data_IF_002245243389
#
_entry.id   IF_002245243389
#
_cell.length_a   1.000
_cell.length_b   1.000
_cell.length_c   1.000
_cell.angle_alpha   90.00
_cell.angle_beta   90.00
_cell.angle_gamma   90.00
#
_symmetry.space_group_name_H-M   'P 1'
#
loop_
_entity.id
_entity.type
_entity.pdbx_description
1 polymer ?
#
# COMPACT_ATOMS: atom_id res chain seq x y z
N UNK A 1 -31.42 0.02 -15.41
CA UNK A 1 -30.89 0.87 -14.02
C UNK A 1 -30.44 2.62 -13.94
N UNK A 2 -31.08 3.38 -13.73
CA UNK A 2 -30.43 4.61 -13.08
C UNK A 2 -29.51 4.92 -12.35
N UNK A 3 -27.94 4.77 -12.93
CA UNK A 3 -27.07 5.88 -12.36
C UNK A 3 -27.36 7.10 -12.76
N UNK A 4 -27.21 7.49 -11.09
CA UNK A 4 -27.05 8.95 -10.63
C UNK A 4 -28.35 9.34 -9.76
N UNK A 5 -29.14 8.08 -8.89
CA UNK A 5 -30.03 8.32 -8.09
C UNK A 5 -29.18 8.02 -6.52
N UNK A 6 -29.38 8.64 -5.78
CA UNK A 6 -28.92 8.46 -4.11
C UNK A 6 -28.72 7.18 -3.59
N UNK A 7 -30.12 6.61 -4.33
CA UNK A 7 -30.02 5.26 -3.80
C UNK A 7 -29.12 3.94 -4.36
N UNK A 8 -28.95 4.44 -5.61
CA UNK A 8 -27.95 3.89 -6.20
C UNK A 8 -26.40 3.79 -5.86
N UNK A 9 -26.04 5.08 -5.52
CA UNK A 9 -24.81 5.29 -5.14
C UNK A 9 -24.35 4.80 -3.50
N UNK A 10 -25.63 4.78 -2.85
CA UNK A 10 -25.79 4.20 -1.45
C UNK A 10 -25.50 2.65 -1.12
N UNK A 11 -26.15 2.06 -2.61
CA UNK A 11 -25.90 0.45 -3.37
C UNK A 11 -24.53 0.20 -3.42
N UNK A 12 -23.92 1.13 -3.81
CA UNK A 12 -22.66 1.30 -4.32
C UNK A 12 -21.68 1.08 -3.25
N UNK A 13 -22.15 2.14 -2.20
CA UNK A 13 -20.94 2.66 -1.39
C UNK A 13 -21.29 1.29 -0.18
N UNK A 14 -22.52 0.54 -0.15
CA UNK A 14 -22.67 -0.42 0.62
C UNK A 14 -22.18 -2.13 0.26
N UNK A 15 -22.42 -1.76 -1.37
CA UNK A 15 -21.74 -3.21 -1.61
C UNK A 15 -20.19 -2.91 -2.10
N UNK A 16 -19.79 -2.25 -2.06
CA UNK A 16 -18.26 -2.17 -2.15
C UNK A 16 -17.85 -2.45 -0.71
N UNK A 17 -17.84 -1.45 0.14
CA UNK A 17 -17.51 -2.00 1.49
C UNK A 17 -17.52 -3.52 1.94
N UNK A 18 -18.71 -4.25 1.47
CA UNK A 18 -19.07 -5.56 1.67
C UNK A 18 -18.03 -6.29 0.72
N UNK A 19 -17.81 -5.97 -0.42
CA UNK A 19 -16.40 -6.49 -1.43
C UNK A 19 -15.21 -6.41 -0.45
N UNK A 20 -14.82 -5.02 -0.30
CA UNK A 20 -13.85 -5.42 0.09
C UNK A 20 -13.59 -5.72 1.89
N UNK A 21 -14.66 -5.96 2.41
CA UNK A 21 -14.30 -7.01 3.85
C UNK A 21 -13.88 -8.47 3.09
N UNK A 22 -14.87 -8.66 2.06
CA UNK A 22 -15.03 -10.34 1.14
C UNK A 22 -13.63 -10.95 1.11
N UNK A 23 -13.33 -9.32 0.14
CA UNK A 23 -12.24 -9.80 -1.10
C UNK A 23 -10.83 -9.71 0.45
N UNK A 24 -10.63 -8.61 1.06
CA UNK A 24 -9.56 -8.33 2.30
C UNK A 24 -9.47 -10.00 3.05
N UNK A 25 -10.93 -10.84 3.47
CA UNK A 25 -10.95 -12.00 3.62
C UNK A 25 -10.35 -13.36 3.29
N UNK A 26 -10.52 -12.75 2.23
CA UNK A 26 -10.24 -14.54 1.02
C UNK A 26 -8.92 -14.01 0.83
N UNK A 27 -8.43 -12.75 0.80
CA UNK A 27 -6.95 -12.85 0.46
C UNK A 27 -5.83 -12.99 1.53
N UNK A 28 -6.54 -12.60 2.54
CA UNK A 28 -5.34 -12.85 3.87
C UNK A 28 -5.77 -14.23 4.48
N UNK A 29 -6.66 -14.79 3.88
CA UNK A 29 -6.86 -16.34 4.31
C UNK A 29 -6.17 -17.18 3.28
N UNK A 30 -6.09 -16.66 1.94
CA UNK A 30 -5.06 -17.26 1.20
C UNK A 30 -4.11 -17.27 0.85
N UNK A 31 -3.34 -15.88 1.53
CA UNK A 31 -2.23 -15.80 1.68
C UNK A 31 -1.58 -16.61 2.38
N UNK A 32 -1.97 -16.48 4.15
CA UNK A 32 -1.68 -17.30 4.64
C UNK A 32 -1.08 -18.69 4.53
N UNK A 33 -1.91 -19.60 4.12
CA UNK A 33 -2.50 -20.87 3.62
C UNK A 33 -1.40 -21.10 2.40
N UNK A 34 -1.32 -20.20 1.58
CA UNK A 34 -0.05 -20.14 0.87
C UNK A 34 1.31 -19.81 1.33
N UNK A 35 1.94 -19.18 2.27
CA UNK A 35 2.71 -19.13 2.74
C UNK A 35 3.11 -20.43 3.73
N UNK A 36 2.18 -21.07 4.84
CA UNK A 36 2.40 -22.12 5.39
C UNK A 36 2.81 -23.20 4.20
N UNK A 37 2.17 -23.72 3.25
CA UNK A 37 2.24 -24.71 2.04
C UNK A 37 3.86 -24.42 1.22
N UNK A 38 4.43 -23.51 1.63
CA UNK A 38 5.76 -22.91 0.86
C UNK A 38 6.64 -22.49 2.07
N UNK A 39 6.59 -22.81 3.36
CA UNK A 39 7.13 -22.39 4.42
C UNK A 39 7.65 -20.80 4.53
N UNK A 40 6.90 -19.94 4.15
CA UNK A 40 7.49 -18.91 3.91
C UNK A 40 6.01 -17.92 5.29
N UNK A 41 6.84 -17.00 5.71
CA UNK A 41 6.09 -16.07 6.37
C UNK A 41 4.82 -15.64 5.83
N UNK A 42 3.42 -15.44 6.49
CA UNK A 42 2.51 -14.09 5.83
C UNK A 42 2.60 -13.08 5.44
N UNK A 43 3.85 -12.56 6.23
CA UNK A 43 4.44 -11.54 6.07
C UNK A 43 5.82 -10.97 4.32
N UNK A 44 6.17 -12.09 4.46
CA UNK A 44 6.90 -12.34 3.11
C UNK A 44 5.69 -11.85 1.77
N UNK A 45 4.55 -12.88 1.89
CA UNK A 45 3.56 -13.00 0.98
C UNK A 45 2.90 -11.66 0.74
N UNK A 46 2.86 -10.87 1.92
CA UNK A 46 2.17 -9.28 2.07
C UNK A 46 3.24 -8.32 1.21
N UNK A 47 4.52 -8.92 1.68
CA UNK A 47 5.25 -7.51 1.12
C UNK A 47 5.58 -7.94 -0.49
N UNK A 48 5.13 -8.94 -0.84
CA UNK A 48 5.54 -9.38 -2.41
C UNK A 48 4.29 -9.27 -3.22
N UNK A 49 3.67 -10.10 -3.23
CA UNK A 49 2.43 -10.09 -4.43
C UNK A 49 1.42 -9.58 -3.73
N UNK A 50 0.92 -9.71 -3.07
CA UNK A 50 -0.34 -8.69 -2.24
C UNK A 50 -0.12 -7.45 -2.33
N UNK A 51 1.15 -6.63 -1.58
CA UNK A 51 1.39 -5.24 -1.82
C UNK A 51 1.55 -4.63 -3.10
N UNK A 52 2.26 -5.46 -4.50
CA UNK A 52 2.20 -5.59 -5.44
C UNK A 52 1.00 -5.40 -6.46
N UNK A 53 -0.09 -6.18 -5.76
CA UNK A 53 -1.38 -6.48 -6.59
C UNK A 53 -2.25 -5.37 -5.82
N UNK A 54 -2.09 -5.11 -4.61
CA UNK A 54 -2.95 -3.74 -3.96
C UNK A 54 -2.65 -2.37 -4.53
N UNK A 55 -1.17 -2.56 -5.18
CA UNK A 55 -0.96 -1.14 -5.53
C UNK A 55 -0.80 -1.17 -6.66
N UNK A 56 -1.61 -1.86 -7.67
CA UNK A 56 -1.57 -1.53 -9.08
C UNK A 56 -2.84 -0.65 -9.41
N UNK A 57 -3.97 -0.48 -8.88
CA UNK A 57 -5.01 0.40 -8.73
C UNK A 57 -4.39 1.88 -8.79
N UNK A 58 -2.95 2.31 -7.62
CA UNK A 58 -2.19 3.53 -7.40
C UNK A 58 -1.31 3.70 -9.18
N UNK A 59 -0.73 2.86 -9.46
CA UNK A 59 -0.65 2.50 -10.63
C UNK A 59 -1.09 3.01 -11.59
N UNK A 60 -2.41 2.66 -12.08
CA UNK A 60 -3.42 3.28 -12.63
C UNK A 60 -3.71 4.78 -12.80
N UNK A 61 -4.02 4.86 -10.96
CA UNK A 61 -4.66 6.24 -11.16
C UNK A 61 -3.35 7.58 -11.21
N UNK A 62 -2.24 6.70 -10.77
CA UNK A 62 -0.50 8.07 -11.13
C UNK A 62 -0.83 8.37 -12.31
N UNK A 63 -0.64 7.19 -13.37
CA UNK A 63 -0.42 7.69 -14.25
C UNK A 63 -1.58 8.34 -15.41
N UNK A 64 -2.74 7.86 -15.13
CA UNK A 64 -3.81 8.36 -15.68
C UNK A 64 -3.76 10.03 -15.20
N UNK A 65 -3.67 10.42 -13.73
CA UNK A 65 -3.62 11.43 -13.14
C UNK A 65 -2.01 12.47 -14.53
N UNK A 66 -0.94 11.83 -14.01
CA UNK A 66 -0.20 12.23 -14.67
C UNK A 66 -0.34 12.69 -16.30
N UNK A 67 -0.93 11.77 -17.09
CA UNK A 67 -1.58 12.00 -18.21
C UNK A 67 -2.82 12.90 -18.84
N UNK A 68 -3.78 13.27 -17.91
CA UNK A 68 -4.87 13.83 -17.93
C UNK A 68 -4.90 15.10 -17.28
N UNK A 69 -4.23 15.52 -16.06
CA UNK A 69 -4.27 16.35 -14.68
C UNK A 69 -2.37 17.19 -15.15
N UNK A 70 -1.44 16.72 -14.50
CA UNK A 70 -0.24 16.98 -14.43
C UNK A 70 0.50 15.65 -14.14
N UNK A 71 1.57 15.85 -14.20
CA UNK A 71 2.32 14.79 -14.10
C UNK A 71 3.00 14.60 -12.29
N UNK A 72 3.07 15.85 -11.72
CA UNK A 72 3.49 16.99 -10.30
C UNK A 72 1.86 15.91 -9.20
N UNK A 73 0.91 16.06 -10.16
CA UNK A 73 -0.71 15.10 -9.23
C UNK A 73 0.06 14.16 -8.98
N UNK A 74 0.47 12.85 -10.09
CA UNK A 74 0.25 11.74 -10.19
C UNK A 74 2.15 11.82 -9.13
N UNK A 75 2.88 12.10 -9.16
CA UNK A 75 3.90 12.13 -7.53
C UNK A 75 3.07 12.01 -6.52
N UNK A 76 2.58 13.90 -6.16
CA UNK A 76 1.59 13.73 -4.87
C UNK A 76 0.48 12.57 -4.50
N UNK A 77 0.04 12.02 -5.28
CA UNK A 77 -1.23 11.10 -5.29
C UNK A 77 0.06 9.36 -4.69
N UNK A 78 0.70 8.85 -5.36
CA UNK A 78 1.97 8.46 -4.64
C UNK A 78 2.80 8.40 -3.17
N UNK A 79 3.14 9.51 -3.08
CA UNK A 79 3.94 10.22 -1.76
C UNK A 79 2.64 10.44 -0.81
N UNK A 80 1.63 10.86 -1.29
CA UNK A 80 -0.40 10.62 -0.45
C UNK A 80 0.16 9.64 0.12
N UNK A 81 -0.20 8.28 -0.62
CA UNK A 81 -0.63 6.77 -0.45
C UNK A 81 0.40 6.51 0.27
N UNK A 82 1.73 6.92 0.33
CA UNK A 82 2.62 6.24 0.93
C UNK A 82 2.47 6.56 2.50
N UNK A 83 1.66 7.82 3.01
CA UNK A 83 1.67 8.53 4.05
C UNK A 83 0.31 7.74 4.26
N UNK A 84 -0.18 7.44 4.10
CA UNK A 84 -1.66 7.45 4.24
C UNK A 84 -1.41 5.91 4.89
N UNK A 85 -0.79 4.93 4.11
CA UNK A 85 -0.19 3.73 4.20
C UNK A 85 0.68 3.39 5.68
N UNK A 86 1.44 4.33 5.89
CA UNK A 86 2.05 4.41 7.81
C UNK A 86 1.17 5.04 8.00
N UNK A 87 0.54 6.04 7.90
CA UNK A 87 -0.61 6.65 9.01
C UNK A 87 -1.76 5.72 9.40
N UNK A 88 -2.44 5.91 8.45
CA UNK A 88 -3.72 5.53 8.22
C UNK A 88 -3.45 4.29 8.43
N UNK A 89 -3.21 3.79 7.72
CA UNK A 89 -3.88 1.98 7.28
C UNK A 89 -2.70 1.14 8.78
N UNK A 90 -1.62 1.37 8.86
CA UNK A 90 -1.40 0.92 9.79
C UNK A 90 -1.61 1.08 11.24
N UNK A 91 -1.66 2.50 11.10
CA UNK A 91 -2.14 3.15 12.58
C UNK A 91 -3.16 2.52 12.80
N UNK A 92 -4.45 2.58 12.26
CA UNK A 92 -5.75 1.58 12.26
C UNK A 92 -5.59 0.22 12.84
N UNK A 93 -4.59 -0.52 11.97
CA UNK A 93 -4.47 -1.84 11.95
C UNK A 93 -3.76 -2.32 13.75
N UNK A 94 -2.71 -1.32 14.08
CA UNK A 94 -2.35 -1.29 15.43
C UNK A 94 -3.15 -1.08 16.20
N UNK A 95 -4.00 -0.06 16.06
CA UNK A 95 -4.74 0.45 17.05
C UNK A 95 -6.17 -1.10 17.69
N UNK A 96 -6.67 -1.62 16.37
CA UNK A 96 -7.00 -3.16 16.38
C UNK A 96 -6.33 -4.10 17.14
N UNK A 97 -5.39 -4.20 16.82
CA UNK A 97 -4.06 -5.11 17.07
C UNK A 97 -3.10 -4.78 17.26
N UNK A 98 -1.92 -5.08 18.66
CA UNK A 98 -0.59 -4.67 18.33
C UNK A 98 0.35 -5.53 17.28
N UNK A 99 0.69 -4.88 16.33
CA UNK A 99 1.07 -5.48 14.61
C UNK A 99 3.00 -5.96 15.40
N UNK A 100 2.87 -7.60 15.29
CA UNK A 100 4.21 -7.56 15.43
C UNK A 100 4.96 -7.72 14.16
N UNK A 101 6.33 -7.32 14.20
CA UNK A 101 7.17 -7.03 13.16
C UNK A 101 8.24 -8.15 12.84
N UNK A 102 8.30 -8.78 12.13
CA UNK A 102 8.35 -10.01 11.56
C UNK A 102 10.17 -9.60 11.53
N UNK A 103 10.68 -9.82 11.98
CA UNK A 103 12.20 -9.64 12.07
C UNK A 103 13.02 -10.12 10.37
N UNK A 104 12.59 -10.72 9.77
CA UNK A 104 12.85 -10.75 8.11
C UNK A 104 12.25 -8.90 7.56
N UNK A 105 11.25 -8.51 7.52
CA UNK A 105 10.60 -7.83 7.13
C UNK A 105 11.43 -6.30 7.97
N UNK A 106 12.00 -6.43 8.71
CA UNK A 106 12.49 -5.22 10.04
C UNK A 106 14.09 -5.23 9.28
N UNK A 107 14.40 -6.30 8.74
CA UNK A 107 16.27 -6.23 9.01
C UNK A 107 15.91 -6.27 7.27
N UNK A 108 15.24 -6.92 6.30
CA UNK A 108 15.54 -7.22 4.78
C UNK A 108 14.89 -6.22 4.39
N UNK A 109 13.21 -6.06 4.48
CA UNK A 109 12.33 -4.90 3.90
C UNK A 109 12.44 -3.35 4.13
N UNK A 110 12.41 -3.75 5.64
CA UNK A 110 12.36 -2.08 5.90
C UNK A 110 13.39 -1.08 5.48
N UNK A 111 14.38 -1.34 5.47
CA UNK A 111 16.03 -0.78 4.55
C UNK A 111 15.82 -0.35 3.40
N UNK A 112 14.68 -1.08 2.16
CA UNK A 112 14.25 -1.26 1.01
C UNK A 112 13.41 0.10 1.11
N UNK A 113 12.39 -0.10 2.29
CA UNK A 113 11.51 1.38 2.03
C UNK A 113 11.90 2.30 2.08
N UNK A 114 13.16 2.80 3.28
CA UNK A 114 13.61 3.83 3.28
C UNK A 114 14.73 4.15 2.79
N UNK A 115 15.65 3.13 1.58
CA UNK A 115 16.09 3.30 0.49
C UNK A 115 15.06 3.90 -0.88
N UNK A 116 14.13 3.85 -0.58
CA UNK A 116 13.18 3.98 -2.09
C UNK A 116 12.73 5.63 -1.35
N UNK A 117 12.31 5.94 -0.07
CA UNK A 117 11.93 7.15 0.21
C UNK A 117 12.97 8.07 -0.30
N UNK A 118 14.32 8.06 0.47
CA UNK A 118 15.69 8.73 0.53
C UNK A 118 15.71 8.53 -1.24
N UNK A 119 15.75 7.75 -2.09
CA UNK A 119 15.78 7.89 -3.84
C UNK A 119 15.22 8.88 -4.14
N UNK A 120 13.91 8.96 -3.61
CA UNK A 120 12.64 9.54 -3.94
C UNK A 120 12.77 11.20 -4.14
N UNK A 121 13.33 11.19 -2.60
CA UNK A 121 13.41 12.67 -2.58
C UNK A 121 14.63 12.90 -2.80
N UNK A 122 15.40 12.33 -2.98
CA UNK A 122 17.35 12.96 -3.77
C UNK A 122 17.34 13.32 -5.19
N UNK A 123 16.66 12.36 -5.83
CA UNK A 123 16.49 12.21 -7.46
C UNK A 123 15.74 13.27 -7.50
N UNK A 124 14.19 13.69 -6.94
CA UNK A 124 13.39 14.79 -7.36
C UNK A 124 13.87 15.81 -6.86
N UNK A 125 15.46 16.38 -6.21
CA UNK A 125 15.24 17.59 -5.58
C UNK A 125 15.76 18.74 -6.58
N UNK A 126 16.27 18.42 -7.73
CA UNK A 126 16.85 19.28 -8.75
C UNK A 126 15.11 19.77 -9.51
N UNK A 127 13.88 19.50 -8.95
CA UNK A 127 12.63 19.91 -9.63
C UNK A 127 12.10 18.78 -10.64
N UNK A 128 12.88 17.96 -10.66
CA UNK A 128 12.36 17.09 -12.32
C UNK A 128 13.23 15.47 -12.03
N UNK A 129 12.23 14.60 -12.16
CA UNK A 129 12.36 13.28 -12.26
C UNK A 129 12.12 12.46 -13.90
N UNK A 130 13.51 13.00 -14.13
CA UNK A 130 13.52 11.91 -15.81
C UNK A 130 13.53 10.38 -15.59
N UNK A 131 13.63 10.12 -17.06
CA UNK A 131 13.96 8.51 -17.37
C UNK A 131 15.33 7.89 -16.96
N UNK A 132 16.19 8.85 -16.64
CA UNK A 132 17.44 8.16 -15.97
C UNK A 132 17.08 7.64 -14.60
N UNK A 133 16.48 8.63 -13.85
CA UNK A 133 15.84 8.70 -12.61
C UNK A 133 15.13 7.03 -12.43
N UNK A 134 13.99 7.36 -13.16
CA UNK A 134 12.69 6.44 -12.82
C UNK A 134 13.62 5.03 -13.35
N UNK A 135 14.62 4.64 -14.28
CA UNK A 135 15.59 3.74 -14.46
C UNK A 135 16.07 3.26 -12.93
N UNK A 136 17.13 4.06 -12.77
CA UNK A 136 17.69 3.90 -11.30
C UNK A 136 16.27 3.48 -10.13
N UNK A 137 15.43 4.05 -9.84
CA UNK A 137 14.11 3.29 -9.15
C UNK A 137 13.80 2.58 -9.65
N UNK A 138 13.65 1.76 -10.58
CA UNK A 138 13.59 0.32 -11.37
C UNK A 138 14.34 -0.54 -11.40
N UNK A 139 15.53 -0.32 -11.26
CA UNK A 139 16.78 -0.74 -10.83
C UNK A 139 16.76 -1.51 -9.40
N UNK A 140 16.48 -0.37 -8.49
CA UNK A 140 16.47 -0.67 -7.13
C UNK A 140 15.24 -1.41 -6.94
N UNK A 141 13.70 -1.77 -7.39
CA UNK A 141 12.80 -2.93 -7.68
C UNK A 141 13.25 -4.02 -8.02
N UNK A 142 14.89 -3.89 -9.39
CA UNK A 142 15.12 -5.19 -9.45
C UNK A 142 16.06 -5.97 -8.74
N UNK A 143 16.58 -4.68 -7.74
CA UNK A 143 17.62 -5.39 -6.81
C UNK A 143 16.67 -5.73 -5.75
N UNK A 144 15.38 -4.89 -5.16
CA UNK A 144 14.92 -5.67 -4.20
C UNK A 144 13.80 -6.69 -4.34
N UNK A 145 13.23 -6.99 -5.35
CA UNK A 145 13.23 -7.94 -6.16
C UNK A 145 13.45 -9.61 -6.04
N UNK A 146 14.85 -9.21 -6.68
CA UNK A 146 16.11 -10.20 -6.45
C UNK A 146 16.70 -10.35 -5.05
N UNK A 147 16.51 -9.97 -4.28
CA UNK A 147 17.13 -10.20 -2.57
C UNK A 147 15.81 -10.80 -1.61
N UNK A 148 14.34 -10.24 -1.98
CA UNK A 148 13.08 -11.43 -1.38
C UNK A 148 13.28 -12.63 -2.14
N UNK A 149 13.45 -12.69 -3.49
CA UNK A 149 13.52 -14.09 -4.44
C UNK A 149 14.88 -14.60 -3.67
N UNK A 150 16.11 -14.65 -3.43
CA UNK A 150 17.27 -15.04 -3.00
C UNK A 150 17.04 -15.75 -1.39
N UNK A 151 16.40 -14.83 -1.04
CA UNK A 151 15.44 -14.72 0.58
C UNK A 151 14.67 -15.98 0.51
N UNK A 152 13.79 -16.32 0.17
CA UNK A 152 12.88 -17.63 -0.38
C UNK A 152 13.72 -18.37 -0.97
N UNK A 153 14.31 -18.96 -1.87
CA UNK A 153 15.01 -19.64 -2.10
C UNK A 153 15.81 -20.24 -1.04
N UNK A 154 16.47 -19.41 -0.17
CA UNK A 154 17.94 -20.19 1.13
C UNK A 154 16.40 -20.52 2.13
N UNK A 155 15.52 -20.08 2.24
CA UNK A 155 14.44 -20.60 2.97
C UNK A 155 14.00 -22.24 2.95
N UNK A 156 13.80 -21.80 1.32
CA UNK A 156 13.21 -23.05 0.84
C UNK A 156 14.25 -24.44 0.74
N UNK A 157 15.36 -24.04 0.57
CA UNK A 157 16.86 -24.72 0.83
C UNK A 157 16.98 -25.83 2.05
N UNK A 158 16.95 -24.82 3.13
CA UNK A 158 17.01 -25.30 4.37
C UNK A 158 15.97 -26.28 5.10
N UNK A 159 14.76 -26.41 4.33
CA UNK A 159 13.56 -27.31 4.56
C UNK A 159 14.42 -28.50 4.05
N UNK A 160 14.28 -29.34 5.61
CA UNK A 160 14.58 -31.16 5.43
C UNK A 160 13.37 -31.53 4.66
N UNK A 161 13.69 -32.90 3.80
CA UNK A 161 12.34 -33.48 3.16
C UNK A 161 11.65 -33.72 4.43
N UNK A 162 12.02 -33.92 6.25
CA UNK A 162 10.80 -34.59 6.61
C UNK A 162 10.15 -33.46 7.42
N UNK A 163 10.43 -32.39 7.27
CA UNK A 163 9.87 -31.44 7.48
C UNK A 163 8.45 -31.02 6.62
N UNK A 164 9.16 -30.98 4.77
CA UNK A 164 8.52 -31.01 4.19
C UNK A 164 7.53 -31.73 3.94
N UNK A 165 7.44 -32.70 4.77
CA UNK A 165 5.93 -33.88 4.59
C UNK A 165 5.14 -33.80 5.57
N UNK A 166 5.72 -32.63 6.46
CA UNK A 166 4.56 -32.08 7.38
C UNK A 166 4.05 -31.31 7.19
N UNK A 167 4.56 -30.41 6.11
CA UNK A 167 3.73 -29.03 5.88
C UNK A 167 2.42 -29.25 4.81
N UNK A 168 1.39 -28.34 4.90
CA UNK A 168 0.01 -28.75 4.08
C UNK A 168 0.39 -28.39 2.48
N UNK A 169 -0.04 -29.17 1.79
CA UNK A 169 0.09 -28.77 0.05
C UNK A 169 -0.61 -27.51 0.20
N UNK A 170 0.11 -26.63 -1.12
CA UNK A 170 -0.46 -26.02 -1.68
C UNK A 170 -1.62 -26.08 -2.56
N UNK A 171 -3.13 -25.84 -1.83
CA UNK A 171 -3.98 -25.99 -2.62
C UNK A 171 -4.40 -24.89 -3.82
N UNK A 172 -5.07 -25.12 -5.11
CA UNK A 172 -5.21 -24.36 -6.64
C UNK A 172 -6.46 -23.34 -5.95
N UNK A 173 -7.12 -23.77 -4.67
CA UNK A 173 -8.17 -22.58 -4.04
C UNK A 173 -7.67 -21.68 -3.51
N UNK A 174 -6.43 -21.77 -2.80
CA UNK A 174 -5.37 -20.66 -1.99
C UNK A 174 -4.85 -19.60 -2.92
N UNK A 175 -4.28 -20.12 -3.91
CA UNK A 175 -3.85 -19.25 -5.17
C UNK A 175 -5.03 -18.66 -5.70
N UNK A 176 -6.54 -19.21 -6.01
CA UNK A 176 -8.09 -19.01 -6.37
C UNK A 176 -8.35 -18.12 -5.43
N UNK A 177 -8.06 -17.79 -4.03
CA UNK A 177 -8.45 -17.39 -2.94
C UNK A 177 -7.76 -15.56 -2.86
N UNK A 178 -6.39 -15.89 -3.43
CA UNK A 178 -5.64 -14.74 -3.46
C UNK A 178 -6.15 -13.88 -4.37
N UNK A 179 -6.62 -14.11 -5.88
CA UNK A 179 -6.61 -13.45 -6.64
C UNK A 179 -7.87 -13.05 -7.39
N UNK A 180 -8.71 -14.00 -6.54
CA UNK A 180 -10.11 -13.56 -6.12
C UNK A 180 -10.53 -12.48 -4.84
N UNK A 181 -9.38 -12.45 -4.12
CA UNK A 181 -9.30 -11.61 -2.91
C UNK A 181 -8.85 -10.16 -3.31
N UNK A 182 -8.48 -10.19 -4.21
CA UNK A 182 -7.48 -8.70 -4.48
C UNK A 182 -8.36 -8.39 -6.26
N UNK A 183 -8.99 -9.36 -6.81
CA UNK A 183 -9.98 -8.54 -7.59
C UNK A 183 -11.52 -7.56 -6.96
N UNK A 184 -11.89 -8.63 -5.92
CA UNK A 184 -12.43 -8.22 -5.24
C UNK A 184 -12.64 -6.62 -4.43
N UNK A 185 -11.06 -7.42 -4.29
CA UNK A 185 -10.57 -5.60 -3.48
C UNK A 185 -10.54 -4.38 -4.28
N UNK A 186 -9.75 -4.70 -5.32
CA UNK A 186 -9.85 -3.88 -6.73
C UNK A 186 -11.22 -3.13 -7.27
N UNK A 187 -12.41 -4.18 -7.20
CA UNK A 187 -13.71 -3.83 -7.79
C UNK A 187 -14.23 -3.06 -6.58
N UNK A 188 -14.25 -3.91 -5.41
CA UNK A 188 -14.74 -3.32 -4.04
C UNK A 188 -14.12 -1.46 -3.76
N UNK A 189 -12.70 -1.17 -4.02
CA UNK A 189 -12.47 0.28 -3.83
C UNK A 189 -12.85 1.10 -5.26
N UNK A 190 -13.11 0.63 -6.29
CA UNK A 190 -13.87 1.45 -7.28
C UNK A 190 -15.16 1.63 -6.78
N UNK A 191 -16.48 0.91 -6.50
CA UNK A 191 -17.43 0.70 -6.43
C UNK A 191 -17.86 2.45 -5.27
N UNK A 192 -16.65 1.72 -4.13
CA UNK A 192 -16.81 3.00 -3.24
C UNK A 192 -16.54 4.07 -3.74
N UNK A 193 -15.26 4.81 -4.54
CA UNK A 193 -14.66 5.71 -5.21
C UNK A 193 -15.61 6.37 -5.99
N UNK A 194 -16.78 4.94 -7.07
CA UNK A 194 -17.75 5.76 -7.92
C UNK A 194 -18.83 6.47 -7.17
N UNK A 195 -19.24 5.42 -6.34
CA UNK A 195 -20.52 5.99 -4.92
C UNK A 195 -20.01 7.72 -4.41
N UNK A 196 -18.68 7.12 -3.98
CA UNK A 196 -18.61 8.33 -3.00
C UNK A 196 -18.15 10.18 -3.62
N UNK A 197 -17.80 9.59 -5.21
CA UNK A 197 -17.67 10.64 -5.89
C UNK A 197 -18.81 11.62 -6.37
N UNK A 198 -20.11 10.75 -6.65
CA UNK A 198 -20.90 10.78 -6.85
C UNK A 198 -21.90 11.73 -5.79
N UNK A 199 -22.08 11.20 -4.28
CA UNK A 199 -22.60 12.07 -3.47
C UNK A 199 -21.74 13.09 -3.18
N UNK A 200 -20.55 13.01 -3.12
CA UNK A 200 -20.02 14.60 -3.13
C UNK A 200 -20.16 15.99 -4.19
N UNK A 201 -20.57 15.26 -5.27
CA UNK A 201 -20.49 15.82 -6.18
C UNK A 201 -21.90 16.65 -6.18
N UNK A 202 -23.00 16.13 -5.70
CA UNK A 202 -24.21 16.08 -5.49
C UNK A 202 -24.74 17.46 -4.26
N UNK A 203 -23.42 17.01 -3.37
CA UNK A 203 -23.13 17.88 -2.23
C UNK A 203 -22.92 19.33 -2.64
N UNK A 204 -22.00 19.27 -3.36
CA UNK A 204 -21.58 20.68 -4.17
C UNK A 204 -20.27 21.08 -3.76
N UNK A 205 -19.19 19.78 -3.52
CA UNK A 205 -18.01 19.71 -3.50
C UNK A 205 -17.52 19.79 -5.43
N UNK A 206 -16.33 19.97 -5.03
CA UNK A 206 -15.52 20.60 -6.57
C UNK A 206 -14.60 19.41 -6.28
N UNK A 207 -15.06 19.38 -8.49
CA UNK A 207 -13.96 17.83 -8.63
C UNK A 207 -12.67 18.07 -8.01
N UNK A 208 -12.18 19.32 -7.88
CA UNK A 208 -10.37 19.28 -7.14
C UNK A 208 -10.73 18.32 -5.99
N UNK A 209 -11.63 18.85 -4.93
CA UNK A 209 -11.77 18.81 -3.79
C UNK A 209 -11.70 16.92 -3.74
N UNK A 210 -12.87 16.21 -4.61
CA UNK A 210 -13.00 15.07 -4.60
C UNK A 210 -11.81 14.10 -4.98
N UNK A 211 -11.51 14.77 -5.64
CA UNK A 211 -9.66 14.18 -6.76
C UNK A 211 -8.85 14.01 -5.72
N UNK A 212 -8.55 15.14 -4.96
CA UNK A 212 -7.62 15.25 -3.67
C UNK A 212 -8.09 14.65 -2.39
N UNK A 213 -9.05 13.75 -2.23
CA UNK A 213 -9.96 13.34 -1.35
C UNK A 213 -9.81 12.09 -1.34
N UNK A 214 -11.00 11.43 -2.36
CA UNK A 214 -11.77 10.38 -2.44
C UNK A 214 -10.89 9.83 -3.78
N UNK A 215 -9.98 10.26 -3.92
CA UNK A 215 -8.84 9.43 -4.58
C UNK A 215 -7.91 8.70 -3.77
N UNK A 216 -7.53 9.68 -3.28
CA UNK A 216 -6.35 9.82 -2.82
C UNK A 216 -6.60 8.51 -1.07
N UNK A 217 -7.68 9.12 -0.56
CA UNK A 217 -7.90 7.79 0.30
C UNK A 217 -8.47 6.52 -0.45
N UNK A 218 -9.36 6.64 -1.21
CA UNK A 218 -9.77 5.49 -2.43
C UNK A 218 -8.82 4.51 -2.50
N UNK A 219 -7.39 4.97 -3.19
CA UNK A 219 -6.48 4.30 -3.43
C UNK A 219 -5.99 2.81 -2.77
N UNK A 220 -6.21 3.70 -1.11
CA UNK A 220 -5.33 2.80 0.14
C UNK A 220 -6.84 2.14 0.48
N UNK A 221 -7.89 2.30 0.45
CA UNK A 221 -9.14 1.04 0.39
C UNK A 221 -8.14 -0.31 0.62
N UNK A 222 -8.25 -0.87 -0.50
CA UNK A 222 -7.37 -2.46 -0.67
C UNK A 222 -6.34 -2.57 0.50
N UNK A 223 -5.35 -1.60 0.81
CA UNK A 223 -4.09 -1.72 1.83
C UNK A 223 -5.09 -1.82 3.26
N UNK A 224 -6.40 -0.80 3.73
CA UNK A 224 -6.78 -0.22 4.58
C UNK A 224 -7.48 -2.02 5.21
N UNK A 225 -8.98 -2.36 3.93
CA UNK A 225 -9.02 -3.43 4.33
C UNK A 225 -8.25 -4.53 4.57
N UNK A 226 -7.56 -5.44 3.74
CA UNK A 226 -6.23 -6.24 3.97
C UNK A 226 -6.02 -6.52 5.50
N UNK A 227 -5.20 -5.00 5.59
CA UNK A 227 -4.67 -4.81 6.43
C UNK A 227 -5.13 -5.07 8.23
N UNK A 228 -6.52 -4.43 8.19
CA UNK A 228 -7.85 -4.35 9.18
C UNK A 228 -7.88 -5.89 9.60
N UNK A 229 -8.21 -6.58 7.91
CA UNK A 229 -9.43 -8.06 8.28
C UNK A 229 -7.80 -8.86 8.89
N UNK A 230 -6.24 -8.75 8.57
CA UNK A 230 -5.26 -9.30 9.14
C UNK A 230 -4.80 -9.50 10.16
N UNK A 231 -5.27 -7.85 11.09
CA UNK A 231 -5.31 -7.10 12.59
C UNK A 231 -6.24 -8.21 12.70
N UNK A 232 -7.54 -8.71 12.51
CA UNK A 232 -8.42 -9.00 13.27
C UNK A 232 -8.36 -10.36 13.35
N UNK A 233 -8.08 -10.96 12.33
CA UNK A 233 -7.43 -12.50 12.29
C UNK A 233 -6.13 -13.20 12.92
N UNK A 234 -5.50 -12.05 13.44
CA UNK A 234 -4.28 -12.17 14.43
C UNK A 234 -3.33 -12.52 13.39
N UNK A 235 -3.49 -11.96 12.43
CA UNK A 235 -2.17 -12.58 11.44
C UNK A 235 -1.38 -11.10 11.03
N UNK A 236 -1.29 -10.27 12.11
CA UNK A 236 -0.89 -8.55 12.33
C UNK A 236 0.40 -8.40 11.74
N UNK A 237 1.78 -9.51 11.29
CA UNK A 237 2.68 -9.63 10.56
C UNK A 237 2.30 -9.43 9.00
N UNK A 238 1.04 -9.83 8.45
CA UNK A 238 0.82 -9.63 6.82
C UNK A 238 0.98 -8.26 7.05
N UNK A 239 0.03 -7.49 7.82
CA UNK A 239 -0.45 -6.10 7.74
C UNK A 239 1.08 -5.15 7.43
N UNK A 240 2.06 -5.48 8.26
CA UNK A 240 3.13 -4.99 8.36
C UNK A 240 3.91 -5.10 7.10
N UNK A 241 3.76 -6.52 6.57
CA UNK A 241 4.46 -6.70 5.41
C UNK A 241 4.22 -5.85 4.09
N UNK A 242 2.69 -6.09 4.13
CA UNK A 242 1.75 -5.42 2.87
C UNK A 242 2.12 -4.14 3.08
N UNK A 243 1.99 -2.96 4.05
CA UNK A 243 1.98 -1.66 4.09
C UNK A 243 3.87 -1.43 3.94
N UNK A 244 4.61 -2.33 4.52
CA UNK A 244 6.00 -2.19 4.05
C UNK A 244 6.44 -2.20 2.36
N UNK A 245 6.09 -3.13 1.77
CA UNK A 245 6.01 -3.44 0.45
C UNK A 245 5.13 -2.29 -0.13
N UNK A 246 4.02 -2.26 -0.15
CA UNK A 246 2.97 -1.45 -0.95
C UNK A 246 4.16 0.01 -0.79
N UNK A 247 4.58 0.55 0.62
CA UNK A 247 5.08 1.98 0.23
C UNK A 247 6.69 1.46 -0.59
N UNK A 248 7.15 0.69 -1.13
CA UNK A 248 8.04 -0.14 -1.61
C UNK A 248 8.06 -0.05 -2.93
N UNK A 249 6.71 -0.66 -3.34
CA UNK A 249 6.42 -0.81 -4.81
C UNK A 249 5.64 0.56 -5.64
N UNK A 250 4.92 1.60 -4.34
CA UNK A 250 4.31 2.86 -5.01
C UNK A 250 6.01 3.72 -5.54
N UNK A 251 6.91 4.13 -4.78
CA UNK A 251 8.10 4.64 -5.04
C UNK A 251 8.65 3.95 -6.28
N UNK A 252 9.18 2.57 -5.90
CA UNK A 252 10.15 2.33 -6.87
C UNK A 252 9.38 1.36 -8.06
N UNK A 253 8.36 1.30 -8.71
CA UNK A 253 7.52 0.44 -9.23
C UNK A 253 6.76 2.07 -10.05
N UNK A 254 5.62 2.32 -9.18
CA UNK A 254 4.87 3.46 -9.69
C UNK A 254 6.06 4.57 -10.10
N UNK A 255 6.17 5.49 -8.96
CA UNK A 255 7.11 6.22 -9.51
C UNK A 255 8.17 5.95 -10.56
N UNK A 256 9.06 4.97 -10.90
CA UNK A 256 9.78 4.51 -11.47
C UNK A 256 9.72 4.54 -12.79
N UNK A 257 7.75 3.85 -12.74
CA UNK A 257 7.60 2.95 -14.49
C UNK A 257 6.93 5.00 -15.13
N UNK A 258 6.47 5.52 -14.12
CA UNK A 258 6.01 6.78 -14.41
C UNK A 258 6.92 7.96 -15.17
N UNK A 259 8.28 7.72 -14.14
CA UNK A 259 9.18 8.92 -14.43
C UNK A 259 9.89 8.60 -15.82
N UNK A 260 10.15 7.22 -16.01
CA UNK A 260 10.87 6.41 -16.96
C UNK A 260 9.96 6.36 -18.05
N UNK A 261 8.48 6.69 -18.29
CA UNK A 261 7.84 6.57 -19.78
C UNK A 261 7.19 8.46 -19.48
N UNK A 262 7.33 8.84 -18.86
CA UNK A 262 6.83 10.46 -18.87
C UNK A 262 7.53 11.46 -17.98
N UNK A 263 8.78 12.34 -18.20
CA UNK A 263 9.06 12.69 -16.90
C UNK A 263 8.27 13.88 -16.37
N UNK A 264 8.69 13.64 -14.81
CA UNK A 264 7.56 14.09 -14.04
C UNK A 264 8.37 15.55 -13.44
N UNK A 265 7.99 16.58 -13.05
CA UNK A 265 8.15 18.04 -13.19
C UNK A 265 7.59 18.00 -11.64
N UNK A 266 8.86 18.27 -10.71
CA UNK A 266 8.64 18.34 -9.01
C UNK A 266 8.13 19.84 -8.80
N UNK A 267 7.13 19.99 -8.23
CA UNK A 267 7.07 21.42 -7.65
C UNK A 267 7.60 21.84 -6.60
N UNK A 268 7.98 23.35 -6.75
CA UNK A 268 8.22 23.66 -5.22
C UNK A 268 7.84 23.26 -3.73
N UNK A 269 6.25 23.33 -4.23
CA UNK A 269 5.44 22.36 -3.28
C UNK A 269 5.50 21.17 -2.77
N UNK A 270 5.40 20.38 -3.92
CA UNK A 270 6.01 18.84 -3.46
C UNK A 270 7.80 18.90 -2.68
N UNK A 271 8.63 19.35 -3.11
CA UNK A 271 9.88 19.45 -2.49
C UNK A 271 9.60 20.19 -0.53
N UNK A 272 9.04 21.37 -0.63
CA UNK A 272 8.77 21.57 0.32
C UNK A 272 7.96 21.33 1.43
N UNK A 273 6.91 20.25 1.27
CA UNK A 273 6.09 19.72 1.93
C UNK A 273 6.20 17.99 1.76
N UNK A 274 5.68 17.77 0.66
CA UNK A 274 5.17 16.32 0.50
C UNK A 274 6.22 15.43 0.73
N UNK A 275 7.32 15.80 0.09
CA UNK A 275 9.10 15.45 0.55
C UNK A 275 9.30 14.94 1.76
N UNK A 276 9.85 16.08 2.30
CA UNK A 276 9.84 16.16 3.81
C UNK A 276 8.33 15.76 5.21
N UNK A 277 7.40 15.01 4.69
CA UNK A 277 6.66 14.66 4.90
C UNK A 277 6.39 13.13 4.88
N UNK A 278 7.23 12.54 3.84
CA UNK A 278 7.39 11.05 3.34
C UNK A 278 8.06 10.60 4.02
N UNK A 279 9.78 11.56 4.22
CA UNK A 279 10.72 11.00 4.98
C UNK A 279 9.59 10.99 6.76
N UNK A 280 9.61 11.99 6.85
CA UNK A 280 8.85 12.02 8.58
C UNK A 280 8.27 11.02 8.89
N UNK A 281 7.46 10.26 8.05
CA UNK A 281 6.31 9.08 8.36
C UNK A 281 7.35 8.11 8.45
N UNK A 282 8.19 7.89 7.32
CA UNK A 282 8.78 6.91 7.30
C UNK A 282 9.87 6.56 8.10
N UNK A 283 10.19 7.57 8.98
CA UNK A 283 11.25 7.42 10.04
C UNK A 283 10.29 7.74 10.96
N UNK A 284 9.67 7.94 11.45
CA UNK A 284 8.18 7.84 12.74
C UNK A 284 8.15 6.21 12.40
N UNK A 285 7.59 5.69 12.01
CA UNK A 285 7.38 4.38 11.84
C UNK A 285 8.49 3.28 11.89
N UNK A 286 9.52 3.42 11.35
CA UNK A 286 10.60 2.68 11.95
C UNK A 286 10.96 2.92 12.60
N UNK A 287 11.36 4.23 13.23
CA UNK A 287 11.25 4.54 15.16
C UNK A 287 10.33 3.54 16.03
N UNK A 288 9.37 3.88 15.65
CA UNK A 288 8.36 2.72 16.20
C UNK A 288 8.72 1.14 16.00
N UNK A 289 8.95 0.71 15.22
CA UNK A 289 9.01 -0.34 14.93
C UNK A 289 10.16 -1.46 15.72
N UNK A 290 11.80 -0.10 15.56
CA UNK A 290 12.94 -0.58 16.53
C UNK A 290 12.63 -0.64 17.74
N UNK A 291 11.48 0.22 18.52
CA UNK A 291 11.63 0.50 19.56
C UNK A 291 11.40 -1.21 20.64
N UNK A 292 10.40 -1.92 19.83
CA UNK A 292 9.99 -2.72 21.14
C UNK A 292 9.00 -4.25 19.88
N UNK A 293 10.04 -4.80 19.02
CA UNK A 293 9.70 -5.63 17.59
C UNK A 293 8.17 -5.99 17.69
N UNK A 294 7.31 -4.71 17.68
CA UNK A 294 5.60 -4.48 17.84
C UNK A 294 5.11 -3.02 17.98
N UNK A 295 4.16 -3.47 16.77
CA UNK A 295 3.59 -1.67 17.02
C UNK A 295 2.64 -1.85 17.96
N UNK A 296 2.61 -1.04 18.79
CA UNK A 296 1.56 -1.20 20.09
C UNK A 296 0.35 -0.12 19.62
N UNK A 297 -0.57 -0.70 20.06
CA UNK A 297 -1.98 0.42 20.20
C UNK A 297 -1.68 1.85 20.42
N UNK A 298 -0.37 2.04 20.90
CA UNK A 298 -0.14 3.73 21.47
C UNK A 298 0.84 4.30 20.02
N UNK A 299 1.68 3.32 19.65
CA UNK A 299 2.43 3.67 18.19
C UNK A 299 1.13 3.73 17.04
N UNK A 300 0.26 2.89 17.30
CA UNK A 300 -0.68 2.88 16.58
C UNK A 300 -1.80 4.35 16.34
N UNK A 301 -2.02 4.71 18.10
CA UNK A 301 -2.55 6.71 18.06
C UNK A 301 -1.58 7.16 17.22
N UNK A 302 -0.70 7.21 17.95
CA UNK A 302 0.59 8.12 17.16
C UNK A 302 0.66 7.95 16.19
N UNK A 303 0.72 7.18 14.74
CA UNK A 303 1.09 7.50 13.41
C UNK A 303 -0.41 7.51 13.01
N UNK A 304 -2.17 7.66 13.36
CA UNK A 304 -3.16 8.04 12.95
C UNK A 304 -3.50 9.38 13.63
N UNK A 305 -2.46 9.93 14.75
CA UNK A 305 -2.76 11.19 15.11
C UNK A 305 -1.95 11.96 14.19
N UNK A 306 -0.92 11.55 13.81
CA UNK A 306 -0.03 11.88 12.84
C UNK A 306 -0.51 12.52 11.74
N UNK A 307 -1.05 11.27 10.77
CA UNK A 307 -2.09 11.34 9.47
C UNK A 307 -2.94 12.32 9.49
N UNK A 308 -3.95 12.37 10.80
CA UNK A 308 -5.21 13.84 10.39
C UNK A 308 -4.37 14.57 10.82
N UNK A 309 -3.32 14.91 11.82
CA UNK A 309 -3.04 16.79 11.49
C UNK A 309 -1.94 16.83 10.23
N UNK A 310 -1.34 15.84 9.87
CA UNK A 310 -1.15 15.91 8.08
C UNK A 310 -2.49 16.52 6.73
N UNK A 311 -2.88 15.42 7.31
CA UNK A 311 -4.40 16.25 6.58
C UNK A 311 -5.05 17.29 6.90
N UNK A 312 -5.00 17.84 8.34
CA UNK A 312 -5.56 18.80 8.18
C UNK A 312 -4.75 19.85 8.20
N UNK A 313 -3.41 20.16 7.91
CA UNK A 313 -2.62 20.92 7.50
C UNK A 313 -2.95 21.18 5.92
N UNK A 314 -3.22 20.41 5.21
CA UNK A 314 -3.47 20.17 3.58
C UNK A 314 -4.93 20.63 3.78
N UNK A 315 -5.51 21.07 4.72
CA UNK A 315 -6.70 21.82 4.53
C UNK A 315 -6.53 23.09 4.41
N UNK A 316 -7.48 24.03 3.03
CA UNK A 316 -7.52 25.22 3.06
C UNK A 316 -7.72 26.12 3.97
#
# INVERSE_FOLDING_TARGET
>A
MVLGSPVTELGLLLAGVGLLYAGAELLVAGARDLALAIGLKASTVGVTVVAFATTAPELFVAILGALTVSTDIGLGAIVGSNVANVGLVLGIAALIRPLEVSGTVFRRDVPFMILAALLLVGLGWNGRIGPLEGGVLLAALVAFTAVVLRGVQRTQAGISAAERDGMPDAEARDVAAVIGGIAALVVGSRWLIDGGRDLLAAAGFSDLFIGLTVLAVGTSLPELAASVVAAVRGEASFSVGNVVGSNIYNVLAVIGLLAFVSPIDVSPGVRAFEFPTLLAFTLLVVGLMYRGDRLTRVDGAILVAAYVSFVYLLLP
#
